data_IF_301983835099
#
_entry.id   IF_301983835099
#
_cell.length_a   1.000
_cell.length_b   1.000
_cell.length_c   1.000
_cell.angle_alpha   90.00
_cell.angle_beta   90.00
_cell.angle_gamma   90.00
#
_symmetry.space_group_name_H-M   'P 1'
#
loop_
_entity.id
_entity.type
_entity.pdbx_description
1 polymer ?
#
# COMPACT_ATOMS: atom_id res chain seq x y z
N UNK A 1 -14.32 -20.36 23.77
CA UNK A 1 -13.78 -20.64 24.78
C UNK A 1 -12.93 -19.18 25.42
N UNK A 2 -13.17 -18.42 26.50
CA UNK A 2 -12.31 -17.49 26.84
C UNK A 2 -11.01 -17.82 27.03
N UNK A 3 -10.11 -17.22 26.94
CA UNK A 3 -8.72 -16.85 27.32
C UNK A 3 -8.48 -15.55 28.18
N UNK A 4 -8.95 -15.08 29.24
CA UNK A 4 -8.33 -14.23 29.70
C UNK A 4 -6.51 -14.14 30.36
N UNK A 5 -6.24 -13.51 29.77
CA UNK A 5 -4.59 -13.36 30.41
C UNK A 5 -4.72 -11.70 30.49
N UNK A 6 -4.56 -11.46 32.26
CA UNK A 6 -4.42 -10.59 32.87
C UNK A 6 -2.46 -9.95 32.68
N UNK A 7 -2.77 -8.52 32.03
CA UNK A 7 -1.15 -7.99 32.46
C UNK A 7 -0.91 -6.74 33.30
N UNK A 8 -0.60 -7.31 34.21
CA UNK A 8 -0.84 -5.84 35.75
C UNK A 8 0.08 -4.78 35.27
N UNK A 9 -0.70 -3.68 35.15
CA UNK A 9 0.16 -2.04 35.25
C UNK A 9 0.45 -1.85 36.47
N UNK A 10 1.90 -1.83 36.18
CA UNK A 10 3.30 -1.41 37.19
C UNK A 10 3.98 -0.83 36.50
N UNK A 11 4.83 0.83 36.41
CA UNK A 11 5.62 1.51 36.72
C UNK A 11 5.85 1.52 34.53
N UNK A 12 5.59 3.42 34.72
CA UNK A 12 4.78 3.99 33.32
C UNK A 12 6.10 3.64 32.42
N UNK A 13 5.87 2.88 31.49
CA UNK A 13 6.08 3.28 30.06
C UNK A 13 4.70 1.99 28.87
N UNK A 14 4.27 2.72 29.50
CA UNK A 14 3.18 1.69 27.96
C UNK A 14 3.70 1.75 27.00
N UNK A 15 4.81 0.83 26.61
CA UNK A 15 4.88 0.43 25.34
C UNK A 15 3.53 -0.39 24.55
N UNK A 16 2.95 0.23 23.96
CA UNK A 16 1.47 0.03 22.99
C UNK A 16 2.02 -1.01 21.73
N UNK A 17 2.41 -2.31 22.51
CA UNK A 17 2.49 -3.12 21.55
C UNK A 17 1.65 -3.76 20.28
N UNK A 18 1.09 -2.23 19.70
CA UNK A 18 0.87 -2.61 18.08
C UNK A 18 1.46 -4.13 17.80
N UNK A 19 1.52 -5.27 17.94
CA UNK A 19 1.66 -6.43 17.26
C UNK A 19 0.83 -6.25 16.30
N UNK A 20 1.14 -4.74 15.02
CA UNK A 20 -0.27 -4.47 14.27
C UNK A 20 0.06 -5.80 12.87
N UNK A 21 -0.63 -6.87 13.48
CA UNK A 21 -0.96 -7.92 12.13
C UNK A 21 -1.24 -7.50 10.70
N UNK A 22 -1.06 -7.50 9.82
CA UNK A 22 -1.67 -7.22 8.70
C UNK A 22 -3.06 -7.39 8.44
N UNK A 23 -3.49 -6.12 8.28
CA UNK A 23 -5.32 -5.90 7.93
C UNK A 23 -5.75 -6.76 6.78
N UNK A 24 -6.37 -7.40 6.68
CA UNK A 24 -7.45 -8.00 5.36
C UNK A 24 -7.26 -7.63 4.27
N UNK A 25 -6.73 -7.73 3.62
CA UNK A 25 -6.26 -7.53 2.19
C UNK A 25 -7.49 -7.52 1.18
N UNK A 26 -7.67 -6.30 -0.38
CA UNK A 26 -8.48 -6.83 -0.76
C UNK A 26 -8.33 -7.80 -1.64
N UNK A 27 -8.81 -8.60 -2.14
CA UNK A 27 -8.42 -9.54 -3.44
C UNK A 27 -7.67 -8.74 -4.44
N UNK A 28 -6.11 -8.81 -4.52
CA UNK A 28 -5.57 -8.00 -5.33
C UNK A 28 -4.92 -9.03 -6.36
N UNK A 29 -4.40 -8.90 -7.60
CA UNK A 29 -4.25 -9.77 -8.37
C UNK A 29 -2.71 -9.82 -8.26
N UNK A 30 -1.67 -11.14 -8.25
CA UNK A 30 -1.50 -11.56 -7.26
C UNK A 30 0.31 -10.43 -8.28
N UNK A 31 -0.07 -10.17 -8.96
CA UNK A 31 1.30 -9.44 -9.91
C UNK A 31 2.25 -8.04 -9.11
N UNK A 32 1.02 -7.77 -8.23
CA UNK A 32 1.30 -6.75 -7.42
C UNK A 32 2.00 -7.28 -6.00
N UNK A 33 1.60 -8.08 -5.57
CA UNK A 33 2.83 -8.65 -4.53
C UNK A 33 4.17 -9.12 -4.65
N UNK A 34 4.97 -7.95 -4.10
CA UNK A 34 6.24 -8.33 -4.07
C UNK A 34 6.91 -8.91 -3.37
N UNK A 35 6.61 -9.74 -2.60
CA UNK A 35 6.92 -10.83 -1.40
C UNK A 35 6.25 -10.97 0.22
N UNK A 36 6.64 -11.47 0.63
CA UNK A 36 5.90 -12.20 1.95
C UNK A 36 6.30 -10.89 2.80
N UNK A 37 5.88 -10.56 3.87
CA UNK A 37 6.11 -9.29 5.01
C UNK A 37 7.09 -10.48 6.09
N UNK A 38 8.01 -9.63 6.37
CA UNK A 38 9.38 -10.09 7.40
C UNK A 38 8.26 -9.32 8.43
N UNK A 39 8.15 -10.48 10.13
CA UNK A 39 7.81 -10.18 10.89
C UNK A 39 6.73 -9.44 10.71
N UNK A 40 5.67 -9.17 9.90
CA UNK A 40 4.54 -8.73 9.52
C UNK A 40 4.86 -6.76 8.91
N UNK A 41 5.98 -6.68 8.46
CA UNK A 41 6.71 -5.65 8.51
C UNK A 41 6.66 -5.30 6.40
N UNK A 42 6.59 -4.11 5.89
CA UNK A 42 7.21 -4.18 4.46
C UNK A 42 8.27 -3.05 4.82
N UNK A 43 9.02 -2.96 3.30
CA UNK A 43 9.62 -2.16 3.03
C UNK A 43 8.68 -0.75 2.68
N UNK A 44 9.70 0.06 2.88
CA UNK A 44 8.81 1.65 2.44
C UNK A 44 8.00 1.57 1.36
N UNK A 45 6.88 2.64 1.70
CA UNK A 45 6.15 2.29 0.00
C UNK A 45 5.56 0.95 -0.12
N UNK A 46 5.44 -0.11 0.73
CA UNK A 46 4.41 -1.38 0.46
C UNK A 46 3.84 -1.19 1.87
N UNK A 47 2.52 -1.85 1.56
CA UNK A 47 1.65 -1.95 2.53
C UNK A 47 2.11 -3.78 3.01
N UNK A 48 1.51 -3.72 4.43
CA UNK A 48 1.55 -5.27 4.78
C UNK A 48 -0.06 -5.67 4.47
N UNK A 49 -0.58 -6.45 3.71
CA UNK A 49 -1.79 -7.09 3.92
C UNK A 49 -1.86 -8.22 3.94
N UNK A 50 -2.89 -9.65 4.49
CA UNK A 50 -3.02 -11.53 4.58
C UNK A 50 -4.17 -11.44 3.43
N UNK A 51 -3.01 -11.95 2.71
CA UNK A 51 -3.57 -12.56 1.47
C UNK A 51 -3.60 -14.16 1.77
N UNK A 52 -4.47 -14.99 2.05
CA UNK A 52 -4.54 -16.41 2.07
C UNK A 52 -4.35 -16.53 3.71
N UNK A 53 -4.21 -15.97 4.53
CA UNK A 53 -4.28 -15.97 6.26
C UNK A 53 -1.99 -15.75 6.12
N UNK A 54 -0.86 -15.61 5.01
CA UNK A 54 0.33 -15.04 5.03
C UNK A 54 0.30 -13.66 5.14
N UNK A 55 0.96 -12.85 5.23
CA UNK A 55 1.46 -11.29 5.49
C UNK A 55 2.07 -11.11 4.17
N UNK A 56 1.55 -10.57 3.01
CA UNK A 56 2.58 -10.28 2.32
C UNK A 56 2.78 -8.51 2.01
N UNK A 57 3.79 -8.38 1.32
CA UNK A 57 4.45 -6.73 0.87
C UNK A 57 3.92 -6.51 -0.37
N UNK A 58 2.75 -5.18 -0.86
CA UNK A 58 2.06 -4.71 -1.94
C UNK A 58 2.08 -3.51 -1.94
N UNK A 59 2.21 -3.03 -3.17
CA UNK A 59 2.30 -1.55 -3.63
C UNK A 59 1.52 -0.66 -2.95
N UNK A 60 1.84 0.23 -2.15
CA UNK A 60 0.80 1.15 -1.38
C UNK A 60 -0.02 2.16 -2.06
N UNK A 61 0.31 2.16 -3.48
CA UNK A 61 -1.34 2.15 -4.40
C UNK A 61 -2.10 1.54 -4.48
N UNK A 62 -1.97 -0.16 -4.86
CA UNK A 62 -2.70 -0.73 -4.85
C UNK A 62 -3.55 -1.27 -3.64
N UNK A 63 -2.49 -1.30 -2.59
CA UNK A 63 -2.89 -1.70 -1.34
C UNK A 63 -4.45 -0.29 -0.65
N UNK A 64 -4.50 1.02 -0.81
CA UNK A 64 -5.19 1.79 -0.97
C UNK A 64 -6.48 1.78 -2.20
N UNK A 65 -6.09 1.16 -3.01
CA UNK A 65 -7.08 1.12 -3.94
C UNK A 65 -8.58 0.29 -3.49
N UNK A 66 -9.68 1.05 -3.59
CA UNK A 66 -10.46 1.11 -3.36
C UNK A 66 -12.15 1.24 -3.83
N UNK A 67 -12.94 0.26 -4.22
CA UNK A 67 -14.19 1.13 -4.62
C UNK A 67 -14.57 2.35 -4.20
N UNK A 68 -15.27 2.96 -4.01
CA UNK A 68 -15.93 4.49 -3.53
C UNK A 68 -17.07 4.34 -3.54
N UNK A 69 -17.64 3.24 -3.99
CA UNK A 69 -19.28 2.60 -4.13
C UNK A 69 -19.34 1.07 -3.94
N UNK A 70 -20.51 1.02 -2.65
CA UNK A 70 -20.71 -0.31 -2.66
C UNK A 70 -21.20 -0.81 -3.90
N UNK A 71 -22.18 -0.31 -4.69
CA UNK A 71 -22.46 -0.29 -6.09
C UNK A 71 -21.86 -1.53 -7.26
N UNK A 72 -20.37 -1.24 -6.97
CA UNK A 72 -19.51 -1.06 -8.29
C UNK A 72 -19.58 -2.98 -8.43
N UNK A 73 -19.73 -3.89 -7.15
CA UNK A 73 -20.45 -5.19 -7.87
C UNK A 73 -21.37 -5.62 -8.52
N UNK A 74 -22.75 -4.78 -8.44
CA UNK A 74 -23.65 -4.76 -9.49
C UNK A 74 -23.59 -4.05 -10.64
N UNK A 75 -22.78 -2.60 -10.72
CA UNK A 75 -22.42 -2.14 -12.00
C UNK A 75 -21.42 -2.97 -13.12
N UNK A 76 -20.91 -3.68 -11.97
CA UNK A 76 -19.32 -4.40 -12.99
C UNK A 76 -20.60 -5.63 -14.04
N UNK A 77 -21.77 -6.40 -13.34
CA UNK A 77 -22.35 -7.21 -14.16
C UNK A 77 -23.28 -6.68 -14.85
N UNK A 78 -23.50 -5.40 -14.92
CA UNK A 78 -24.36 -4.78 -16.22
C UNK A 78 -23.64 -3.89 -17.18
N UNK A 79 -22.13 -4.01 -17.19
CA UNK A 79 -21.17 -3.42 -18.24
C UNK A 79 -20.40 -2.32 -17.69
N UNK A 80 -20.58 -1.93 -16.49
CA UNK A 80 -19.83 -0.63 -16.21
C UNK A 80 -18.57 -0.59 -16.70
N UNK A 81 -18.04 -1.75 -15.90
CA UNK A 81 -16.33 -1.59 -16.14
C UNK A 81 -15.72 -1.77 -17.55
N UNK A 82 -16.65 -2.20 -18.92
CA UNK A 82 -16.48 -2.20 -20.24
C UNK A 82 -17.14 -1.33 -20.65
N UNK A 83 -18.09 -0.72 -20.66
CA UNK A 83 -18.79 0.54 -21.03
C UNK A 83 -17.76 1.90 -21.58
N UNK A 84 -18.01 2.19 -22.87
CA UNK A 84 -16.96 3.19 -22.99
C UNK A 84 -17.74 4.53 -22.58
N UNK A 85 -18.80 4.79 -22.16
CA UNK A 85 -19.57 5.66 -21.66
C UNK A 85 -19.45 5.82 -20.00
N UNK A 86 -18.65 5.12 -19.44
CA UNK A 86 -18.33 5.30 -17.87
C UNK A 86 -17.04 5.29 -17.59
N UNK A 87 -16.05 5.26 -19.06
CA UNK A 87 -14.63 5.33 -19.04
C UNK A 87 -13.90 6.13 -18.14
N UNK A 88 -14.39 7.51 -18.22
CA UNK A 88 -14.07 8.49 -16.56
C UNK A 88 -14.02 8.38 -15.65
N UNK A 89 -15.66 7.79 -15.77
CA UNK A 89 -15.84 7.45 -14.40
C UNK A 89 -15.49 6.52 -13.32
N UNK A 90 -15.17 4.79 -14.19
CA UNK A 90 -15.37 4.00 -13.41
C UNK A 90 -13.57 4.29 -12.75
N UNK A 91 -12.72 4.93 -13.03
CA UNK A 91 -11.54 4.51 -12.70
C UNK A 91 -11.30 5.76 -11.50
N UNK A 92 -12.63 6.45 -10.60
CA UNK A 92 -12.63 7.09 -9.32
C UNK A 92 -13.30 6.34 -8.80
N UNK A 93 -14.74 5.45 -9.24
CA UNK A 93 -16.06 5.15 -8.83
C UNK A 93 -15.46 3.30 -8.33
N UNK A 94 -14.98 2.79 -9.18
CA UNK A 94 -15.34 1.43 -9.14
C UNK A 94 -13.63 0.71 -9.79
N UNK A 95 -12.27 1.60 -8.86
CA UNK A 95 -11.19 0.99 -9.72
C UNK A 95 -10.76 -0.06 -9.34
N UNK A 96 -11.36 -0.59 -8.23
CA UNK A 96 -11.44 -1.89 -7.72
C UNK A 96 -11.70 -3.15 -8.35
N UNK A 97 -12.56 -2.72 -8.39
CA UNK A 97 -13.87 -3.91 -9.03
C UNK A 97 -13.84 -3.80 -10.69
N UNK A 98 -13.42 -3.01 -11.26
CA UNK A 98 -13.08 -2.98 -12.43
C UNK A 98 -11.51 -2.95 -12.98
N UNK A 99 -10.72 -3.52 -12.15
CA UNK A 99 -9.85 -3.92 -11.74
C UNK A 99 -8.63 -2.87 -12.42
N UNK A 100 -8.94 -1.73 -12.36
CA UNK A 100 -7.79 -0.19 -13.02
C UNK A 100 -6.87 -0.09 -11.71
N UNK A 101 -7.22 -0.67 -10.28
CA UNK A 101 -5.90 -0.38 -9.88
C UNK A 101 -4.35 -1.04 -10.30
N UNK A 102 -3.29 -0.13 -10.75
CA UNK A 102 -2.25 -0.03 -10.99
C UNK A 102 -1.30 0.24 -9.79
N UNK A 103 0.03 -0.63 -10.02
CA UNK A 103 0.98 -0.26 -9.51
C UNK A 103 1.76 0.68 -9.37
N UNK A 104 2.50 1.32 -8.78
CA UNK A 104 3.20 2.29 -9.01
C UNK A 104 4.69 1.70 -9.63
N UNK A 105 4.79 2.59 -10.78
CA UNK A 105 6.12 2.35 -11.87
C UNK A 105 6.94 2.49 -11.18
N UNK A 106 7.48 1.69 -10.48
CA UNK A 106 8.81 1.64 -9.76
C UNK A 106 10.17 1.91 -10.16
N UNK A 107 10.17 3.68 -10.72
CA UNK A 107 11.25 4.31 -11.15
C UNK A 107 11.75 6.08 -10.82
N UNK A 108 13.21 5.46 -10.77
CA UNK A 108 12.82 7.11 -10.82
C UNK A 108 12.46 8.14 -11.49
N UNK A 109 11.74 9.23 -11.52
CA UNK A 109 11.69 10.17 -12.49
C UNK A 109 12.75 11.15 -12.42
N UNK A 110 13.97 11.36 -11.26
CA UNK A 110 14.66 12.01 -11.53
C UNK A 110 16.17 11.42 -12.06
N UNK A 111 17.19 11.77 -12.75
CA UNK A 111 18.50 11.61 -13.21
C UNK A 111 19.24 11.60 -11.78
N UNK A 112 19.02 12.77 -10.58
CA UNK A 112 19.48 13.62 -10.17
C UNK A 112 19.64 12.24 -8.95
N UNK A 113 18.98 11.27 -8.25
CA UNK A 113 19.01 10.38 -7.44
C UNK A 113 19.92 9.95 -6.98
N UNK A 114 21.09 9.42 -7.59
CA UNK A 114 22.10 9.10 -6.99
C UNK A 114 23.26 10.56 -6.77
N UNK A 115 23.25 11.06 -7.06
CA UNK A 115 23.39 12.88 -6.85
C UNK A 115 22.91 13.05 -5.09
N UNK A 116 21.55 13.03 -5.31
CA UNK A 116 21.06 14.01 -3.84
C UNK A 116 21.36 12.90 -2.92
N UNK A 117 21.02 11.52 -3.40
CA UNK A 117 21.69 10.68 -1.73
C UNK A 117 22.42 10.73 -1.31
N UNK A 118 23.93 10.80 -2.27
CA UNK A 118 25.27 11.31 -1.70
C UNK A 118 25.09 12.38 -1.18
N UNK A 119 24.50 13.30 -1.77
CA UNK A 119 25.39 14.72 -0.77
C UNK A 119 24.24 15.18 0.18
N UNK A 120 22.97 15.37 -0.33
CA UNK A 120 22.05 15.51 0.95
C UNK A 120 21.28 14.38 1.76
N UNK A 121 21.86 13.50 1.64
CA UNK A 121 21.16 12.20 2.03
C UNK A 121 19.30 12.08 2.00
N UNK A 122 19.54 11.91 0.89
CA UNK A 122 17.55 12.64 0.22
C UNK A 122 16.69 11.71 0.74
N UNK A 123 17.02 10.04 0.82
CA UNK A 123 16.08 9.17 1.24
C UNK A 123 15.41 9.76 2.78
N UNK A 124 16.74 9.89 3.43
CA UNK A 124 16.47 10.47 4.95
C UNK A 124 16.06 12.01 5.37
N UNK A 125 16.26 12.42 4.44
CA UNK A 125 16.69 14.22 4.87
C UNK A 125 15.00 14.60 5.25
N UNK A 126 15.10 15.18 6.57
CA UNK A 126 13.84 16.22 7.15
C UNK A 126 13.35 17.05 5.93
N UNK A 127 13.95 17.61 4.56
CA UNK A 127 13.89 18.75 4.11
C UNK A 127 13.17 17.93 3.26
N UNK A 128 13.17 17.37 2.59
CA UNK A 128 12.05 16.73 1.63
C UNK A 128 10.59 15.75 2.39
N UNK A 129 9.57 16.16 1.98
CA UNK A 129 8.62 15.14 2.22
C UNK A 129 8.52 13.65 1.57
N UNK A 130 7.89 12.97 1.66
CA UNK A 130 7.69 11.81 1.55
C UNK A 130 7.29 11.49 0.43
N UNK A 131 6.51 12.68 -0.12
CA UNK A 131 5.80 12.74 -1.36
C UNK A 131 6.78 13.07 -2.39
N UNK A 132 7.55 14.01 -1.85
CA UNK A 132 9.20 14.55 -3.07
C UNK A 132 9.90 13.69 -3.66
N UNK A 133 10.19 12.39 -2.12
CA UNK A 133 10.80 11.47 -2.36
C UNK A 133 10.48 10.38 -3.26
N UNK A 134 9.19 10.13 -2.90
CA UNK A 134 8.52 8.88 -3.62
C UNK A 134 8.23 9.48 -5.35
N UNK A 135 7.79 10.76 -5.62
CA UNK A 135 7.75 11.67 -6.47
C UNK A 135 9.04 11.47 -7.65
N UNK A 136 10.22 11.72 -6.88
CA UNK A 136 11.42 11.58 -7.82
C UNK A 136 12.48 10.41 -7.76
N UNK A 137 12.33 9.58 -6.48
CA UNK A 137 13.53 8.81 -6.47
C UNK A 137 13.23 7.57 -5.61
N UNK A 138 11.96 6.96 -6.03
CA UNK A 138 11.13 5.50 -5.69
C UNK A 138 11.93 4.88 -5.51
N UNK A 139 12.48 4.26 -6.53
CA UNK A 139 13.55 2.73 -6.75
C UNK A 139 14.64 3.24 -5.75
N UNK A 140 15.31 4.22 -6.07
CA UNK A 140 16.94 4.91 -5.31
C UNK A 140 16.30 4.68 -3.75
N UNK A 141 15.14 4.92 -3.73
CA UNK A 141 14.86 5.28 -2.20
C UNK A 141 13.93 4.13 -1.29
N UNK A 142 13.78 2.92 -1.73
CA UNK A 142 12.90 1.80 -2.27
C UNK A 142 11.86 2.56 -1.36
N UNK A 143 11.30 3.54 -1.82
CA UNK A 143 9.91 3.70 -1.56
C UNK A 143 8.64 3.08 -2.59
N UNK A 144 9.55 1.90 -3.13
CA UNK A 144 9.07 1.02 -4.22
C UNK A 144 10.62 0.03 -4.57
#
# INVERSE_FOLDING_TARGET
>A
MQAYLVVVAILGFVCQQATAECPAGPSIPTQYIIGPAIADSCPTGYDCIKIDGAGQCVDHKVASCKDASNSCANWAKTGYCTDPFYEKTRATTCPYTCKLCTASTCVDKSNNCATWIKNSNFCNSANYDLAAKNDNCQKSCNLC
#
